data_IF_844210071689
#
_entry.id   IF_844210071689
#
_cell.length_a   1.000
_cell.length_b   1.000
_cell.length_c   1.000
_cell.angle_alpha   90.00
_cell.angle_beta   90.00
_cell.angle_gamma   90.00
#
_symmetry.space_group_name_H-M   'P 1'
#
loop_
_entity.id
_entity.type
_entity.pdbx_description
1 polymer ?
#
# COMPACT_ATOMS: atom_id res chain seq x y z
N UNK A 1 2.55 -17.56 16.21
CA UNK A 1 2.31 -18.48 15.18
C UNK A 1 3.47 -18.69 14.24
N UNK A 2 3.85 -19.85 14.01
CA UNK A 2 4.84 -20.10 12.90
C UNK A 2 4.56 -19.88 11.11
N UNK A 3 5.63 -18.94 10.39
CA UNK A 3 5.11 -18.91 9.47
C UNK A 3 6.29 -19.64 8.76
N UNK A 4 5.85 -20.09 7.32
CA UNK A 4 6.79 -21.06 6.75
C UNK A 4 7.63 -19.81 5.59
N UNK A 5 8.86 -20.33 4.54
CA UNK A 5 9.30 -18.64 4.04
C UNK A 5 8.56 -18.84 2.71
N UNK A 6 7.33 -19.05 2.19
CA UNK A 6 6.52 -18.73 1.54
C UNK A 6 5.43 -17.86 1.72
N UNK A 7 5.34 -18.39 3.09
CA UNK A 7 4.47 -17.33 3.76
C UNK A 7 4.98 -16.16 4.29
N UNK A 8 5.80 -16.02 4.95
CA UNK A 8 7.12 -15.03 4.82
C UNK A 8 6.96 -13.72 3.86
N UNK A 9 7.49 -14.62 2.33
CA UNK A 9 7.92 -14.21 1.58
C UNK A 9 6.36 -13.39 0.79
N UNK A 10 5.35 -13.61 0.85
CA UNK A 10 4.19 -13.29 0.85
C UNK A 10 3.46 -12.12 1.66
N UNK A 11 3.88 -12.38 2.62
CA UNK A 11 3.25 -11.27 3.52
C UNK A 11 4.64 -10.11 3.54
N UNK A 12 5.45 -10.30 2.79
CA UNK A 12 6.42 -9.28 2.61
C UNK A 12 6.14 -8.38 1.69
N UNK A 13 5.31 -8.58 0.66
CA UNK A 13 4.85 -7.76 -0.42
C UNK A 13 3.41 -7.48 -0.34
N UNK A 14 2.52 -7.59 0.52
CA UNK A 14 1.31 -7.12 1.22
C UNK A 14 1.20 -5.24 1.18
N UNK A 15 0.44 -4.67 0.28
CA UNK A 15 0.15 -3.48 0.19
C UNK A 15 -1.37 -3.04 1.44
N UNK A 16 -2.02 -4.14 2.12
CA UNK A 16 -3.03 -3.64 2.99
C UNK A 16 -2.45 -3.22 4.24
N UNK A 17 -3.75 -2.13 4.36
CA UNK A 17 -3.25 -1.86 5.37
C UNK A 17 -4.56 -1.75 6.77
N UNK A 18 -5.11 -3.05 6.33
CA UNK A 18 -5.69 -3.76 7.75
C UNK A 18 -6.14 -5.14 7.24
N UNK A 19 -6.50 -5.89 7.70
CA UNK A 19 -6.38 -7.45 7.98
C UNK A 19 -7.40 -7.45 6.80
N UNK A 20 -8.55 -7.32 6.39
CA UNK A 20 -9.27 -7.50 5.59
C UNK A 20 -8.94 -7.40 4.03
N UNK A 21 -8.32 -6.43 4.17
CA UNK A 21 -7.29 -5.77 2.83
C UNK A 21 -6.36 -7.04 2.15
N UNK A 22 -5.78 -7.50 3.42
CA UNK A 22 -4.49 -8.58 3.81
C UNK A 22 -4.87 -9.86 2.85
N UNK A 23 -5.97 -9.87 3.51
CA UNK A 23 -6.69 -11.38 3.62
C UNK A 23 -7.07 -11.12 1.86
N UNK A 24 -7.87 -10.44 1.12
CA UNK A 24 -8.59 -9.77 0.15
C UNK A 24 -7.40 -10.04 -0.74
N UNK A 25 -6.04 -9.54 -0.74
CA UNK A 25 -4.93 -9.48 -1.78
C UNK A 25 -4.62 -10.69 -1.82
N UNK A 26 -4.15 -11.98 -0.66
CA UNK A 26 -3.87 -13.44 -0.44
C UNK A 26 -4.77 -14.04 -1.08
N UNK A 27 -6.31 -13.27 -1.54
CA UNK A 27 -7.56 -14.25 -1.55
C UNK A 27 -6.80 -14.40 -3.28
N UNK A 28 -6.42 -12.88 -4.24
CA UNK A 28 -6.26 -12.83 -5.39
C UNK A 28 -5.61 -13.62 -5.75
N UNK A 29 -4.04 -13.67 -4.70
CA UNK A 29 -2.76 -13.96 -4.97
C UNK A 29 -3.04 -16.04 -5.25
N UNK A 30 -4.01 -16.76 -4.39
CA UNK A 30 -4.14 -18.02 -4.47
C UNK A 30 -5.02 -17.94 -5.51
N UNK A 31 -5.92 -17.43 -6.38
CA UNK A 31 -6.51 -17.39 -6.94
C UNK A 31 -6.27 -17.60 -8.71
N UNK A 32 -5.37 -16.40 -8.52
CA UNK A 32 -4.65 -16.14 -9.90
C UNK A 32 -2.95 -16.67 -10.17
N UNK A 33 -2.79 -17.64 -9.40
CA UNK A 33 -1.22 -17.99 -9.32
C UNK A 33 -1.51 -19.32 -10.07
N UNK A 34 -0.39 -19.62 -11.10
CA UNK A 34 -0.36 -21.26 -11.60
C UNK A 34 0.37 -22.22 -11.25
N UNK A 35 0.92 -21.64 -9.81
CA UNK A 35 2.21 -22.73 -8.91
C UNK A 35 1.49 -22.67 -7.75
N UNK A 36 0.80 -24.25 -7.73
CA UNK A 36 -0.06 -24.98 -6.92
C UNK A 36 0.54 -24.59 -5.28
N UNK A 37 2.23 -24.98 -4.76
CA UNK A 37 2.71 -24.42 -3.88
C UNK A 37 2.25 -23.37 -3.20
N UNK A 38 2.70 -22.41 -4.04
CA UNK A 38 2.16 -20.65 -3.77
C UNK A 38 0.90 -20.81 -3.29
N UNK A 39 -0.33 -21.39 -4.04
CA UNK A 39 -1.49 -21.27 -3.63
C UNK A 39 -1.99 -21.73 -2.15
N UNK A 40 -0.76 -23.21 -2.32
CA UNK A 40 -1.24 -24.27 -0.61
C UNK A 40 -1.17 -22.74 -0.01
N UNK A 41 0.02 -21.99 -0.04
CA UNK A 41 0.80 -21.64 1.08
C UNK A 41 -0.11 -19.86 1.55
N UNK A 42 -0.78 -19.07 0.33
CA UNK A 42 -1.37 -18.16 0.62
C UNK A 42 -2.76 -18.61 1.48
N UNK A 43 -3.73 -19.83 0.62
CA UNK A 43 -4.62 -20.58 1.56
C UNK A 43 -4.33 -20.91 3.33
N UNK A 44 -3.02 -21.49 3.43
CA UNK A 44 -2.65 -21.68 5.06
C UNK A 44 -2.26 -20.40 5.22
N UNK A 45 -1.66 -19.41 5.07
CA UNK A 45 -1.59 -17.87 5.43
C UNK A 45 -3.36 -17.06 5.68
N UNK A 46 -3.83 -17.17 4.88
CA UNK A 46 -4.94 -16.59 5.33
C UNK A 46 -5.81 -17.25 6.12
N UNK A 47 -5.97 -18.37 6.66
CA UNK A 47 -6.38 -19.18 7.46
C UNK A 47 -6.02 -19.08 9.04
N UNK A 48 -4.76 -18.68 8.76
CA UNK A 48 -3.80 -18.36 10.15
C UNK A 48 -3.60 -17.06 10.49
N UNK A 49 -4.20 -16.20 9.63
CA UNK A 49 -4.34 -14.73 9.93
C UNK A 49 -6.12 -14.38 9.95
N UNK A 50 -6.74 -15.24 9.78
CA UNK A 50 -8.39 -15.02 9.52
C UNK A 50 -8.68 -15.25 11.36
N UNK A 51 -7.97 -16.15 12.17
CA UNK A 51 -8.02 -15.94 13.73
C UNK A 51 -7.60 -14.68 14.46
N UNK A 52 -6.80 -13.80 13.79
CA UNK A 52 -6.14 -12.68 14.89
C UNK A 52 -7.09 -11.78 14.74
N UNK A 53 -7.20 -10.92 15.93
CA UNK A 53 -7.63 -9.29 15.59
C UNK A 53 -6.75 -8.70 14.53
N UNK A 54 -7.33 -7.72 13.77
CA UNK A 54 -6.58 -6.62 12.68
C UNK A 54 -5.33 -6.37 13.55
N UNK A 55 -4.96 -5.65 14.44
CA UNK A 55 -3.75 -5.14 15.32
C UNK A 55 -3.36 -6.53 15.35
N UNK A 56 -2.86 -7.34 15.76
CA UNK A 56 -1.92 -8.79 15.93
C UNK A 56 -1.92 -9.47 14.66
N UNK A 57 -2.79 -9.45 13.15
CA UNK A 57 -2.60 -9.47 12.12
C UNK A 57 -1.41 -8.52 11.24
N UNK A 58 -1.41 -7.54 11.83
CA UNK A 58 -1.19 -5.73 11.56
C UNK A 58 0.52 -5.93 11.86
N UNK A 59 0.58 -6.62 13.09
CA UNK A 59 1.63 -6.59 13.66
C UNK A 59 2.65 -7.62 13.26
N UNK A 60 2.32 -8.64 12.95
CA UNK A 60 2.75 -10.05 12.27
C UNK A 60 3.29 -9.19 11.02
N UNK A 61 2.57 -8.38 9.92
CA UNK A 61 2.28 -7.77 8.45
C UNK A 61 4.25 -6.96 8.94
N UNK A 62 4.08 -6.36 9.58
CA UNK A 62 4.84 -5.25 10.00
C UNK A 62 5.99 -5.64 10.40
N UNK A 63 6.30 -6.67 11.10
CA UNK A 63 7.22 -7.39 11.59
C UNK A 63 8.19 -8.04 10.65
N UNK A 64 7.06 -9.06 9.23
CA UNK A 64 8.03 -9.79 8.21
C UNK A 64 8.65 -8.29 7.76
N UNK A 65 7.73 -7.44 7.25
CA UNK A 65 8.39 -6.45 6.32
C UNK A 65 9.24 -5.73 6.77
N UNK A 66 9.53 -5.38 8.21
CA UNK A 66 10.60 -4.70 8.87
C UNK A 66 12.27 -5.93 9.17
N UNK A 67 11.86 -7.39 9.64
CA UNK A 67 12.93 -7.99 10.08
C UNK A 67 12.85 -9.55 8.75
N UNK A 68 12.23 -9.78 8.09
CA UNK A 68 11.81 -10.59 7.46
C UNK A 68 13.63 -10.23 6.04
N UNK A 69 14.46 -11.01 5.53
CA UNK A 69 15.03 -10.56 4.62
C UNK A 69 15.24 -11.45 3.28
N UNK A 70 14.84 -11.37 2.09
CA UNK A 70 14.52 -12.48 1.17
C UNK A 70 15.46 -13.05 1.27
N UNK A 71 15.81 -14.05 0.72
CA UNK A 71 16.74 -15.58 1.05
C UNK A 71 17.65 -15.54 -0.42
N UNK A 72 17.26 -15.38 -1.14
CA UNK A 72 17.68 -15.07 -3.11
C UNK A 72 17.61 -13.90 -3.54
N UNK A 73 18.08 -13.02 -4.78
CA UNK A 73 17.46 -12.13 -5.31
C UNK A 73 16.38 -12.08 -5.80
N UNK A 74 15.64 -10.68 -5.99
CA UNK A 74 13.72 -10.72 -6.42
C UNK A 74 13.55 -11.15 -7.17
N UNK A 75 12.98 -12.12 -7.49
CA UNK A 75 12.78 -13.20 -8.51
C UNK A 75 11.14 -12.04 -9.47
N UNK A 76 10.23 -11.42 -8.14
CA UNK A 76 9.10 -10.83 -9.03
C UNK A 76 9.33 -9.35 -8.73
N UNK A 77 8.43 -8.48 -9.42
CA UNK A 77 8.34 -6.93 -9.58
C UNK A 77 8.21 -6.09 -7.97
N UNK A 78 6.87 -7.27 -7.69
CA UNK A 78 6.33 -7.17 -5.79
C UNK A 78 7.65 -7.39 -5.12
N UNK A 79 8.89 -8.44 -4.97
CA UNK A 79 9.91 -8.69 -3.96
C UNK A 79 10.48 -7.32 -4.56
N UNK A 80 10.76 -6.50 -5.69
CA UNK A 80 12.06 -5.77 -6.22
C UNK A 80 11.72 -4.43 -5.39
N UNK A 81 10.44 -4.52 -4.94
CA UNK A 81 9.84 -3.09 -5.00
C UNK A 81 9.54 -3.20 -3.25
N UNK A 82 9.06 -4.01 -2.93
CA UNK A 82 9.19 -4.42 -1.51
C UNK A 82 10.72 -4.64 -0.74
N UNK A 83 11.73 -4.84 -1.24
CA UNK A 83 13.28 -4.85 -1.06
C UNK A 83 13.72 -3.39 -0.90
N UNK A 84 13.42 -2.12 -2.09
CA UNK A 84 13.62 -1.52 -2.25
C UNK A 84 13.16 -0.33 -1.07
N UNK A 85 11.69 -0.60 -0.61
CA UNK A 85 11.33 0.07 0.52
C UNK A 85 11.46 -0.45 1.79
N UNK A 86 11.89 -1.45 2.19
CA UNK A 86 12.45 -1.95 3.48
C UNK A 86 14.23 -0.82 3.21
N UNK A 87 14.92 -1.33 2.28
CA UNK A 87 16.05 -0.51 1.65
C UNK A 87 16.57 1.23 1.96
N UNK A 88 14.80 1.58 1.65
CA UNK A 88 14.48 3.04 1.54
C UNK A 88 14.79 3.10 2.79
N UNK A 89 13.99 2.73 3.83
CA UNK A 89 13.14 3.44 5.15
C UNK A 89 11.63 3.84 4.53
N UNK A 90 11.77 4.13 3.58
CA UNK A 90 10.41 4.77 3.19
C UNK A 90 9.01 4.49 3.73
N UNK A 91 7.77 5.19 4.25
CA UNK A 91 7.25 4.76 5.12
C UNK A 91 6.13 4.33 4.27
N UNK A 92 5.64 3.50 4.26
CA UNK A 92 4.26 2.39 3.42
C UNK A 92 3.51 3.17 4.09
N UNK A 93 2.76 4.22 2.64
CA UNK A 93 1.47 5.20 2.20
C UNK A 93 0.38 4.53 2.32
N UNK A 94 -0.66 4.90 3.33
CA UNK A 94 -1.96 3.92 3.28
C UNK A 94 -2.65 4.49 1.96
N UNK A 95 -3.64 3.84 1.35
CA UNK A 95 -4.52 4.48 0.04
C UNK A 95 -3.76 3.54 -1.57
N UNK A 96 -3.62 3.95 -2.33
CA UNK A 96 -3.06 3.72 -3.48
C UNK A 96 -2.11 2.75 -3.47
N UNK A 97 -1.67 1.65 -3.82
CA UNK A 97 -0.77 0.86 -3.76
C UNK A 97 0.71 1.23 -4.27
N UNK A 98 1.97 0.48 -3.80
CA UNK A 98 3.25 1.00 -4.39
C UNK A 98 3.07 0.97 -6.60
N UNK A 99 2.48 0.08 -6.79
CA UNK A 99 2.54 0.12 -7.99
C UNK A 99 1.94 1.38 -8.85
N UNK A 100 0.76 1.90 -7.86
CA UNK A 100 0.67 2.75 -8.62
C UNK A 100 -0.24 2.83 -9.73
N UNK A 101 -0.45 1.83 -10.06
CA UNK A 101 -1.76 0.97 -11.59
C UNK A 101 -2.28 2.54 -11.55
N UNK A 102 -3.10 3.16 -10.80
CA UNK A 102 -4.47 4.52 -11.27
C UNK A 102 -3.65 5.67 -12.06
N UNK A 103 -2.16 5.79 -11.58
CA UNK A 103 -1.91 6.77 -12.54
C UNK A 103 -1.70 6.44 -13.86
N UNK A 104 -2.31 5.85 -14.70
CA UNK A 104 -1.94 5.40 -16.20
C UNK A 104 -3.84 5.19 -16.15
N UNK A 105 -4.51 5.65 -15.22
CA UNK A 105 -6.02 5.78 -15.92
C UNK A 105 -5.87 7.31 -16.99
N UNK A 106 -6.75 7.21 -18.13
CA UNK A 106 -7.01 8.58 -18.75
C UNK A 106 -7.11 9.65 -18.02
N UNK A 107 -8.18 9.40 -17.29
CA UNK A 107 -8.99 11.10 -16.71
C UNK A 107 -8.28 11.18 -15.02
N UNK A 108 -7.03 10.15 -14.65
CA UNK A 108 -6.12 10.81 -13.75
C UNK A 108 -5.14 11.86 -13.90
N UNK A 109 -5.10 12.91 -13.38
CA UNK A 109 -4.28 14.06 -13.78
C UNK A 109 -3.12 15.00 -12.67
N UNK A 110 -3.85 13.80 -10.83
CA UNK A 110 -3.15 14.54 -9.86
C UNK A 110 -2.77 13.54 -9.12
N UNK A 111 -1.55 13.39 -8.56
CA UNK A 111 -1.06 12.46 -7.24
C UNK A 111 -0.74 13.68 -6.12
N UNK A 112 -1.49 12.92 -5.27
CA UNK A 112 -1.56 13.81 -3.88
C UNK A 112 -0.73 12.61 -3.22
N UNK A 113 0.41 13.62 -1.86
CA UNK A 113 0.70 12.85 -0.19
C UNK A 113 -0.55 13.93 0.43
N UNK A 114 -0.72 12.94 1.33
CA UNK A 114 -1.47 14.28 2.31
C UNK A 114 -1.31 12.96 3.89
N UNK A 115 -1.44 13.89 4.97
CA UNK A 115 -1.90 14.10 6.16
C UNK A 115 -3.73 13.65 6.24
N UNK A 116 -4.02 12.86 7.07
CA UNK A 116 -5.43 13.01 7.55
C UNK A 116 -5.26 13.51 9.19
N UNK A 117 -6.37 14.71 9.52
CA UNK A 117 -6.37 15.20 10.38
C UNK A 117 -7.46 15.66 11.15
N UNK A 118 -8.48 14.83 10.73
CA UNK A 118 -10.05 14.93 11.14
C UNK A 118 -10.92 13.26 10.95
N UNK A 119 -11.37 13.01 11.96
CA UNK A 119 -12.32 11.80 12.33
C UNK A 119 -13.42 11.91 10.60
N UNK A 120 -13.81 12.96 10.47
CA UNK A 120 -14.90 13.94 9.17
C UNK A 120 -14.00 13.83 8.38
N UNK A 121 -13.03 13.76 7.85
CA UNK A 121 -12.15 12.81 6.37
C UNK A 121 -13.04 11.77 6.05
N UNK A 122 -13.01 12.18 4.65
CA UNK A 122 -14.18 11.37 3.56
C UNK A 122 -13.01 10.27 3.35
N UNK A 123 -11.97 10.10 3.48
CA UNK A 123 -10.77 9.25 3.36
C UNK A 123 -9.94 8.87 4.44
N UNK A 124 -9.04 8.07 4.50
CA UNK A 124 -8.60 7.41 5.71
C UNK A 124 -8.70 7.54 7.55
N UNK A 125 -8.38 7.18 7.61
CA UNK A 125 -8.29 7.54 9.42
C UNK A 125 -7.45 8.57 9.98
N UNK A 126 -7.89 9.44 10.92
CA UNK A 126 -7.08 10.31 11.38
C UNK A 126 -5.79 9.88 12.19
N UNK A 127 -4.67 10.39 11.57
CA UNK A 127 -3.22 10.34 11.95
C UNK A 127 -2.72 9.08 10.31
N UNK A 128 -3.79 8.99 9.87
CA UNK A 128 -3.01 8.82 8.54
C UNK A 128 -2.24 9.37 7.57
N UNK A 129 -1.23 8.89 6.98
CA UNK A 129 -0.55 9.32 5.78
C UNK A 129 -0.71 8.68 4.40
N UNK A 130 -1.36 8.95 3.18
CA UNK A 130 -2.08 8.19 2.08
C UNK A 130 -1.53 8.98 0.94
N UNK A 131 -1.52 8.51 0.50
CA UNK A 131 -1.09 8.43 -1.20
C UNK A 131 -2.62 7.83 -1.98
N UNK A 132 -2.98 9.05 -2.93
CA UNK A 132 -3.82 9.13 -4.08
C UNK A 132 -3.14 9.82 -5.38
N UNK A 133 -4.29 8.71 -6.64
CA UNK A 133 -4.12 8.82 -7.48
C UNK A 133 -5.93 9.92 -7.99
N UNK A 134 -5.98 10.87 -8.73
CA UNK A 134 -7.02 11.44 -8.17
C UNK A 134 -7.51 12.11 -10.00
N UNK A 135 -8.66 12.50 -10.35
CA UNK A 135 -9.28 13.16 -11.32
C UNK A 135 -8.73 14.65 -10.92
N UNK A 136 -8.89 15.52 -11.84
CA UNK A 136 -9.62 16.59 -11.86
C UNK A 136 -10.96 17.20 -10.31
N UNK A 137 -11.70 17.03 -10.86
CA UNK A 137 -12.50 16.37 -10.15
C UNK A 137 -12.30 15.95 -8.31
N UNK A 138 -12.00 15.00 -8.39
CA UNK A 138 -10.94 14.39 -7.23
C UNK A 138 -10.10 15.37 -6.59
N UNK A 139 -9.67 15.71 -7.23
CA UNK A 139 -8.26 17.04 -6.60
C UNK A 139 -9.04 17.89 -5.92
N UNK A 140 -10.15 18.75 -6.77
CA UNK A 140 -11.19 19.72 -5.83
C UNK A 140 -12.18 19.20 -5.27
N UNK A 141 -12.45 17.92 -4.32
CA UNK A 141 -12.83 17.80 -3.51
C UNK A 141 -11.87 17.37 -2.51
N UNK A 142 -10.39 17.22 -2.66
CA UNK A 142 -9.75 17.21 -1.68
C UNK A 142 -9.25 18.52 -0.76
N UNK A 143 -8.99 19.48 -2.22
CA UNK A 143 -9.17 21.20 -1.79
C UNK A 143 -9.87 21.36 -0.90
N UNK A 144 -11.23 21.22 -1.06
CA UNK A 144 -12.58 21.65 -0.17
C UNK A 144 -12.33 21.00 1.05
N UNK A 145 -12.00 19.65 1.25
CA UNK A 145 -11.46 18.92 2.32
C UNK A 145 -10.52 19.84 2.83
N UNK A 146 -9.64 20.53 2.73
CA UNK A 146 -8.17 21.13 3.43
C UNK A 146 -8.29 22.19 3.67
N UNK A 147 -9.29 22.75 3.45
CA UNK A 147 -10.21 24.42 3.63
C UNK A 147 -11.06 24.07 4.57
N UNK A 148 -11.30 22.93 4.47
CA UNK A 148 -12.15 22.62 6.27
C UNK A 148 -11.47 21.74 7.09
N UNK A 149 -10.11 21.64 6.86
CA UNK A 149 -9.28 21.43 7.67
C UNK A 149 -8.86 20.04 8.59
N UNK A 150 -9.33 19.13 6.98
CA UNK A 150 -9.99 17.59 7.28
C UNK A 150 -8.70 17.01 7.00
N UNK A 151 -7.78 17.33 6.41
CA UNK A 151 -6.68 17.30 5.75
C UNK A 151 -5.34 18.11 5.20
N UNK A 152 -4.50 17.87 5.58
CA UNK A 152 -3.23 18.47 4.92
C UNK A 152 -2.63 17.65 4.06
N UNK A 153 -2.20 18.51 2.69
CA UNK A 153 -1.16 18.10 1.12
C UNK A 153 0.61 18.02 1.67
N UNK A 154 0.71 17.20 1.90
CA UNK A 154 2.09 17.22 2.01
C UNK A 154 3.01 17.39 0.20
N UNK A 155 2.62 16.66 -0.42
CA UNK A 155 3.06 16.51 -1.79
C UNK A 155 2.30 16.54 -3.18
N UNK A 156 2.41 17.09 -4.25
CA UNK A 156 1.72 17.06 -5.27
C UNK A 156 2.40 16.86 -6.53
N UNK A 157 1.96 16.12 -7.41
CA UNK A 157 2.32 16.31 -8.60
C UNK A 157 1.49 16.08 -9.48
N UNK A 158 1.53 16.78 -11.05
CA UNK A 158 0.52 16.62 -11.85
C UNK A 158 1.15 15.11 -12.61
N UNK A 159 -0.17 14.40 -13.06
CA UNK A 159 0.16 13.26 -13.76
C UNK A 159 -0.42 13.86 -14.94
N UNK A 160 0.67 12.74 -16.18
CA UNK A 160 0.24 12.82 -17.28
C UNK A 160 1.09 11.98 -18.34
N UNK A 161 0.00 10.82 -18.80
CA UNK A 161 0.30 9.32 -19.51
C UNK A 161 1.16 8.68 -18.16
N UNK A 162 0.89 8.67 -17.04
CA UNK A 162 1.26 7.85 -16.10
C UNK A 162 3.04 8.67 -15.06
N UNK A 163 4.02 9.78 -16.03
CA UNK A 163 4.57 10.00 -15.62
C UNK A 163 4.07 10.84 -14.64
N UNK A 164 4.96 11.47 -13.54
CA UNK A 164 4.68 12.31 -12.79
C UNK A 164 5.68 13.65 -12.83
N UNK A 165 4.77 14.43 -12.42
CA UNK A 165 5.39 16.08 -12.90
C UNK A 165 5.51 16.83 -11.12
N UNK A 166 6.36 16.57 -10.12
CA UNK A 166 6.16 17.67 -9.15
C UNK A 166 6.49 18.98 -9.09
N UNK A 167 5.74 19.12 -8.06
CA UNK A 167 5.17 20.74 -8.19
C UNK A 167 7.07 21.37 -7.67
N UNK A 168 8.11 21.27 -7.20
CA UNK A 168 9.09 21.38 -6.83
C UNK A 168 8.89 22.16 -4.95
N UNK A 169 7.89 21.20 -4.22
CA UNK A 169 8.84 20.61 -2.91
C UNK A 169 8.83 19.67 -2.59
N UNK A 170 9.89 19.53 -2.30
CA UNK A 170 10.46 18.43 -1.28
C UNK A 170 10.22 16.92 -2.08
N UNK A 171 11.22 16.46 -2.44
CA UNK A 171 11.41 15.10 -2.95
C UNK A 171 11.55 13.44 -1.72
N UNK A 172 10.82 13.82 -0.35
CA UNK A 172 10.64 13.09 0.15
C UNK A 172 9.60 12.37 0.08
N UNK A 173 9.98 10.95 -0.80
CA UNK A 173 9.34 9.88 -0.46
C UNK A 173 9.05 9.34 0.36
#
# INVERSE_FOLDING_TARGET
MELNEMEKRLLFQVEGDYQYKVLNELHMAARYTKNPEQRKAAESLMAKLRVLTDDECMDIVRDIQKNYLLPYPPRTIGEKIAEARQRSGAEKLKGHDIMALERFAPEVRHMIIFNVLSYNSPVGDKGDRMRLFLTDAGYQKFLDSQERGEVKLKNHAKVSDGHLHYDRRDRVL
#
